data_IF_079066965260
#
_entry.id   IF_079066965260
#
_cell.length_a   1.000
_cell.length_b   1.000
_cell.length_c   1.000
_cell.angle_alpha   90.00
_cell.angle_beta   90.00
_cell.angle_gamma   90.00
#
_symmetry.space_group_name_H-M   'P 1'
#
loop_
_entity.id
_entity.type
_entity.pdbx_description
1 polymer ?
#
# COMPACT_ATOMS: atom_id res chain seq x y z
N UNK A 1 -17.85 2.30 16.19
CA UNK A 1 -16.91 1.08 16.50
C UNK A 1 -15.51 0.99 15.09
N UNK A 2 -14.43 1.33 15.83
CA UNK A 2 -13.26 1.13 14.95
C UNK A 2 -13.20 -0.28 14.22
N UNK A 3 -13.36 0.16 12.52
CA UNK A 3 -13.30 -1.19 11.57
C UNK A 3 -11.97 -1.21 11.40
N UNK A 4 -11.67 -2.41 11.17
CA UNK A 4 -9.54 -2.99 10.15
C UNK A 4 -10.41 -2.65 8.65
N UNK A 5 -9.20 -2.35 8.32
CA UNK A 5 -9.28 -1.84 6.86
C UNK A 5 -9.95 -2.42 5.79
N UNK A 6 -9.98 -4.20 5.69
CA UNK A 6 -10.73 -5.17 5.46
C UNK A 6 -12.44 -4.74 5.43
N UNK A 7 -12.82 -4.70 6.85
CA UNK A 7 -13.96 -4.41 7.43
C UNK A 7 -15.01 -3.43 6.93
N UNK A 8 -14.03 -2.42 6.42
CA UNK A 8 -14.44 -1.16 6.21
C UNK A 8 -14.93 -0.63 4.43
N UNK A 9 -13.55 -1.48 3.83
CA UNK A 9 -13.93 -2.21 2.63
C UNK A 9 -15.10 -2.42 2.31
N UNK A 10 -14.89 -3.55 2.86
CA UNK A 10 -16.35 -4.17 2.63
C UNK A 10 -17.33 -4.10 2.72
N UNK A 11 -17.76 -2.98 4.00
CA UNK A 11 -18.59 -2.03 3.87
C UNK A 11 -19.18 -0.72 3.05
N UNK A 12 -18.02 -0.37 2.64
CA UNK A 12 -18.32 -0.01 1.39
C UNK A 12 -18.39 0.10 0.09
N UNK A 13 -18.18 -1.09 -0.23
CA UNK A 13 -18.03 -2.23 -1.45
C UNK A 13 -19.74 -2.52 -1.44
N UNK A 14 -20.52 -2.93 -0.48
CA UNK A 14 -22.12 -3.06 -0.09
C UNK A 14 -23.16 -1.89 -0.27
N UNK A 15 -22.23 -0.76 0.30
CA UNK A 15 -23.05 0.34 0.19
C UNK A 15 -23.29 0.78 -0.98
N UNK A 16 -21.91 0.85 -2.21
CA UNK A 16 -22.01 0.88 -3.70
C UNK A 16 -23.02 0.24 -4.44
N UNK A 17 -23.21 -1.00 -3.81
CA UNK A 17 -24.17 -1.97 -4.60
C UNK A 17 -25.37 -2.09 -3.84
N UNK A 18 -25.63 -1.53 -2.80
CA UNK A 18 -27.16 -0.89 -2.66
C UNK A 18 -27.60 0.11 -3.21
N UNK A 19 -26.58 1.03 -3.57
CA UNK A 19 -26.85 2.00 -4.46
C UNK A 19 -27.04 2.20 -5.98
N UNK A 20 -26.96 0.69 -6.22
CA UNK A 20 -27.30 0.36 -7.57
C UNK A 20 -25.71 0.36 -8.61
N UNK A 21 -24.77 0.58 -7.50
CA UNK A 21 -23.34 0.59 -8.45
C UNK A 21 -22.98 -0.99 -9.09
N UNK A 22 -22.71 -0.68 -10.40
CA UNK A 22 -22.11 -1.94 -10.78
C UNK A 22 -20.53 -2.26 -10.52
N UNK A 23 -20.27 -2.88 -9.78
CA UNK A 23 -18.98 -2.95 -10.01
C UNK A 23 -18.75 -4.31 -10.48
N UNK A 24 -17.29 -3.87 -11.28
CA UNK A 24 -16.91 -4.85 -12.43
C UNK A 24 -15.26 -5.40 -11.55
N UNK A 25 -15.21 -6.54 -11.31
CA UNK A 25 -13.96 -7.16 -10.92
C UNK A 25 -13.37 -7.41 -11.84
N UNK A 26 -12.21 -7.56 -11.88
CA UNK A 26 -11.08 -8.26 -12.80
C UNK A 26 -11.35 -7.37 -14.26
N UNK A 27 -11.30 -6.70 -14.20
CA UNK A 27 -11.38 -4.94 -15.01
C UNK A 27 -10.51 -3.78 -14.86
N UNK A 28 -9.47 -3.92 -15.44
CA UNK A 28 -8.59 -2.98 -15.92
C UNK A 28 -8.47 -1.91 -16.91
N UNK A 29 -8.78 -0.90 -16.19
CA UNK A 29 -8.69 0.39 -17.56
C UNK A 29 -7.49 0.32 -18.19
N UNK A 30 -6.88 0.12 -19.25
CA UNK A 30 -5.53 0.35 -19.58
C UNK A 30 -5.60 1.84 -20.71
N UNK A 31 -6.78 2.36 -21.35
CA UNK A 31 -6.45 3.99 -21.54
C UNK A 31 -7.74 4.28 -21.22
N UNK A 32 -7.58 5.70 -21.16
CA UNK A 32 -8.62 6.99 -21.20
C UNK A 32 -8.23 7.84 -22.69
N UNK A 33 -9.38 7.69 -23.76
CA UNK A 33 -8.97 8.41 -24.83
C UNK A 33 -10.36 9.44 -24.46
N UNK A 34 -10.12 10.29 -25.45
CA UNK A 34 -10.97 11.26 -26.11
C UNK A 34 -12.53 11.13 -25.40
N UNK A 35 -13.24 11.97 -25.61
CA UNK A 35 -14.88 11.85 -25.35
C UNK A 35 -15.33 10.82 -24.17
N UNK A 36 -14.43 10.41 -22.93
CA UNK A 36 -14.67 9.82 -22.41
C UNK A 36 -14.90 8.10 -22.82
N UNK A 37 -14.11 7.70 -23.39
CA UNK A 37 -13.70 6.57 -24.46
C UNK A 37 -12.71 5.83 -23.64
N UNK A 38 -13.32 4.43 -22.69
CA UNK A 38 -12.27 3.66 -22.02
C UNK A 38 -11.78 2.62 -22.71
N UNK A 39 -10.75 2.07 -22.80
CA UNK A 39 -10.33 0.78 -22.87
C UNK A 39 -10.18 -0.04 -22.14
N UNK A 40 -10.95 -1.11 -21.76
CA UNK A 40 -10.60 -2.21 -21.22
C UNK A 40 -9.66 -3.74 -21.31
N UNK A 41 -9.09 -4.22 -20.17
CA UNK A 41 -8.81 -5.27 -20.08
C UNK A 41 -9.57 -6.45 -19.38
N UNK A 42 -10.41 -7.14 -19.86
CA UNK A 42 -10.87 -7.84 -19.03
C UNK A 42 -10.71 -9.76 -19.34
N UNK A 43 -11.32 -10.28 -18.36
CA UNK A 43 -11.24 -11.75 -18.26
C UNK A 43 -12.27 -12.37 -19.81
N UNK A 44 -13.07 -12.04 -20.66
CA UNK A 44 -13.55 -12.11 -22.01
C UNK A 44 -12.75 -11.45 -23.02
N UNK A 45 -11.69 -10.99 -22.68
CA UNK A 45 -10.82 -10.15 -23.77
C UNK A 45 -11.26 -8.14 -23.83
N UNK A 46 -10.21 -7.99 -24.75
CA UNK A 46 -10.16 -6.44 -24.87
C UNK A 46 -11.69 -5.73 -24.62
N UNK A 47 -12.56 -4.93 -24.07
CA UNK A 47 -13.31 -4.15 -24.02
C UNK A 47 -13.16 -2.32 -24.43
N UNK A 48 -14.32 -1.71 -24.74
CA UNK A 48 -14.83 -0.48 -24.46
C UNK A 48 -15.95 -0.30 -24.17
N UNK A 49 -15.99 1.32 -22.86
CA UNK A 49 -16.98 1.50 -22.35
C UNK A 49 -16.50 3.01 -22.87
N UNK A 50 -17.88 3.36 -22.74
CA UNK A 50 -17.87 4.96 -23.12
C UNK A 50 -18.70 5.76 -21.79
N UNK A 51 -18.34 6.47 -21.24
CA UNK A 51 -18.77 7.29 -20.01
C UNK A 51 -18.91 9.05 -20.34
N UNK A 52 -20.15 9.31 -19.99
CA UNK A 52 -20.16 10.83 -19.80
C UNK A 52 -19.48 11.57 -18.93
N UNK A 53 -19.24 10.75 -17.75
CA UNK A 53 -17.82 11.21 -16.59
C UNK A 53 -17.32 10.41 -16.25
N UNK A 54 -15.92 10.84 -15.75
CA UNK A 54 -14.44 9.82 -15.01
C UNK A 54 -14.10 10.46 -14.66
N UNK A 55 -14.52 9.40 -13.12
CA UNK A 55 -13.84 9.58 -12.27
C UNK A 55 -12.50 9.00 -11.94
N UNK A 56 -11.76 9.23 -11.53
CA UNK A 56 -10.35 8.26 -11.13
C UNK A 56 -9.27 8.13 -9.93
N UNK A 57 -9.96 7.28 -9.14
CA UNK A 57 -9.95 7.11 -8.01
C UNK A 57 -8.82 5.41 -7.50
N UNK A 58 -7.57 5.86 -8.36
CA UNK A 58 -6.95 4.97 -8.81
C UNK A 58 -6.01 4.25 -7.16
N UNK A 59 -5.88 5.00 -6.06
CA UNK A 59 -5.26 5.21 -4.99
C UNK A 59 -3.53 5.67 -5.14
N UNK A 60 -2.74 5.47 -4.55
CA UNK A 60 -1.32 6.00 -4.59
C UNK A 60 -0.44 4.76 -4.69
N UNK A 61 0.26 4.80 -5.32
CA UNK A 61 1.56 4.29 -5.51
C UNK A 61 2.45 4.30 -4.71
N UNK A 62 3.31 3.62 -4.17
CA UNK A 62 4.25 4.09 -3.14
C UNK A 62 5.95 4.03 -4.23
N UNK A 63 6.78 4.56 -3.98
CA UNK A 63 8.02 5.23 -4.66
C UNK A 63 8.55 3.85 -4.72
N UNK A 64 9.04 3.05 -5.89
CA UNK A 64 10.22 1.74 -5.92
C UNK A 64 11.57 2.30 -5.23
N UNK A 65 12.18 1.32 -4.82
CA UNK A 65 13.56 1.24 -4.53
C UNK A 65 14.17 2.28 -5.88
N UNK A 66 14.19 1.78 -7.23
CA UNK A 66 14.96 2.75 -8.87
C UNK A 66 14.62 3.97 -8.36
N UNK A 67 13.25 4.37 -8.10
CA UNK A 67 12.51 6.17 -8.46
C UNK A 67 13.42 6.63 -6.91
N UNK A 68 13.62 5.93 -5.95
CA UNK A 68 14.07 6.44 -4.48
C UNK A 68 15.81 6.51 -4.89
N UNK A 69 16.83 5.98 -5.95
CA UNK A 69 18.03 5.91 -6.34
C UNK A 69 18.59 5.13 -4.99
N UNK A 70 18.54 4.25 -4.40
CA UNK A 70 18.96 3.70 -3.63
C UNK A 70 19.83 2.43 -4.35
N UNK A 71 21.31 2.84 -4.21
CA UNK A 71 22.30 2.22 -4.49
C UNK A 71 22.66 0.92 -4.05
N UNK A 72 23.71 0.29 -4.21
CA UNK A 72 24.09 -0.63 -4.03
C UNK A 72 24.03 -1.83 -4.39
N UNK A 73 24.29 -3.10 -3.96
CA UNK A 73 24.39 -4.25 -4.35
C UNK A 73 22.64 -4.77 -4.33
N UNK A 74 21.88 -5.09 -4.71
CA UNK A 74 20.34 -5.27 -4.80
C UNK A 74 20.00 -6.34 -4.44
N UNK A 75 19.82 -6.78 -3.05
CA UNK A 75 19.37 -7.88 -2.65
C UNK A 75 18.07 -7.99 -2.79
N UNK A 76 17.79 -9.37 -3.01
CA UNK A 76 16.07 -9.95 -2.74
C UNK A 76 15.92 -9.66 -1.53
N UNK A 77 14.37 -9.21 -1.45
CA UNK A 77 13.81 -8.40 -0.17
C UNK A 77 13.63 -6.95 -0.11
N UNK A 78 14.20 -6.70 -0.75
CA UNK A 78 13.67 -4.71 -1.11
C UNK A 78 12.24 -4.52 -1.40
N UNK A 79 11.33 -4.63 -0.49
CA UNK A 79 9.85 -4.24 -1.26
C UNK A 79 9.40 -3.01 -0.53
N UNK A 80 8.20 -2.36 -1.08
CA UNK A 80 7.73 -1.64 -0.39
C UNK A 80 6.34 -1.76 0.36
N UNK A 81 5.64 -1.14 1.41
CA UNK A 81 4.85 -0.87 2.60
C UNK A 81 3.60 -2.34 1.50
N UNK A 82 3.02 -1.49 0.27
CA UNK A 82 2.13 -2.42 -0.32
C UNK A 82 2.47 -3.37 -0.56
N UNK A 83 3.48 -3.81 -0.95
CA UNK A 83 4.00 -5.34 -1.50
C UNK A 83 3.98 -6.09 -0.40
N UNK A 84 4.49 -5.64 0.98
CA UNK A 84 4.41 -6.47 1.92
C UNK A 84 3.11 -6.62 2.79
N UNK A 85 2.56 -5.71 2.58
CA UNK A 85 0.48 -6.40 3.08
C UNK A 85 0.37 -6.40 1.78
N UNK A 86 0.68 -7.06 0.97
CA UNK A 86 -0.03 -7.93 -0.20
C UNK A 86 0.30 -9.20 -0.23
N UNK A 87 1.78 -9.32 0.10
CA UNK A 87 2.18 -10.79 1.18
C UNK A 87 1.65 -11.13 1.72
N UNK A 88 1.50 -10.43 2.99
CA UNK A 88 1.07 -10.98 4.42
C UNK A 88 -0.77 -11.15 3.99
N UNK A 89 -1.18 -10.06 3.40
CA UNK A 89 -2.35 -9.98 3.98
C UNK A 89 -3.62 -10.98 2.64
N UNK A 90 -2.96 -10.93 1.57
CA UNK A 90 -3.64 -11.86 0.51
C UNK A 90 -3.22 -12.61 0.02
N UNK A 91 -1.87 -13.01 0.28
CA UNK A 91 -1.30 -14.38 -0.11
C UNK A 91 -0.50 -15.15 1.11
N UNK A 92 -1.21 -14.75 2.71
CA UNK A 92 -0.75 -15.41 3.80
C UNK A 92 1.24 -15.63 3.77
N UNK A 93 1.74 -15.24 3.04
CA UNK A 93 3.07 -15.38 3.01
C UNK A 93 3.73 -13.84 3.97
N UNK A 94 4.79 -14.67 4.59
CA UNK A 94 6.36 -13.85 5.20
C UNK A 94 7.13 -13.46 4.22
N UNK A 95 7.73 -12.67 4.06
CA UNK A 95 8.35 -12.55 2.68
C UNK A 95 10.06 -12.31 3.53
N UNK A 96 10.23 -12.15 4.77
CA UNK A 96 11.17 -12.18 5.63
C UNK A 96 11.09 -12.03 7.59
N UNK A 97 11.93 -11.81 7.93
CA UNK A 97 11.74 -12.41 9.56
C UNK A 97 12.30 -11.27 9.97
N UNK A 98 13.57 -10.53 9.68
CA UNK A 98 14.13 -9.45 10.34
C UNK A 98 14.23 -8.36 9.56
N UNK A 99 13.22 -7.32 9.19
CA UNK A 99 13.66 -6.56 8.16
C UNK A 99 14.24 -4.84 8.69
N UNK A 100 14.74 -4.16 8.03
CA UNK A 100 15.21 -2.74 8.32
C UNK A 100 14.16 -2.19 7.08
N UNK A 101 13.61 -1.18 8.02
CA UNK A 101 11.95 -0.53 7.62
C UNK A 101 13.36 1.05 7.17
N UNK A 102 13.24 1.75 5.77
CA UNK A 102 13.61 2.44 5.67
C UNK A 102 12.39 4.22 5.32
N UNK A 103 12.79 5.06 6.56
CA UNK A 103 11.59 6.20 6.48
C UNK A 103 10.76 5.60 7.54
N UNK A 104 10.25 7.09 8.10
CA UNK A 104 9.67 7.68 9.42
C UNK A 104 8.10 7.64 8.85
N UNK A 105 7.34 7.66 7.66
CA UNK A 105 6.26 8.22 7.50
C UNK A 105 5.14 7.15 7.99
N UNK A 106 4.10 7.69 7.93
CA UNK A 106 2.47 6.78 8.23
C UNK A 106 2.80 5.59 7.61
N UNK A 107 3.33 5.32 6.57
CA UNK A 107 3.22 4.46 5.84
C UNK A 107 4.31 3.42 6.19
N UNK A 108 5.53 3.61 6.77
CA UNK A 108 6.39 3.17 7.18
C UNK A 108 5.93 2.20 8.67
N UNK A 109 4.92 3.04 9.62
CA UNK A 109 4.37 2.90 10.70
C UNK A 109 3.50 1.72 10.73
N UNK A 110 2.99 1.84 9.27
CA UNK A 110 1.77 0.82 9.29
C UNK A 110 2.55 -0.36 8.60
N UNK A 111 3.68 -0.27 8.21
CA UNK A 111 4.89 -1.54 7.95
C UNK A 111 4.88 -2.33 9.35
N UNK A 112 5.46 -1.05 10.01
CA UNK A 112 5.86 -1.86 11.95
C UNK A 112 4.86 -2.48 12.08
N UNK A 113 3.14 -2.16 12.24
CA UNK A 113 1.96 -2.56 12.69
C UNK A 113 2.11 -4.17 11.81
N UNK A 114 2.06 -3.99 10.48
CA UNK A 114 2.11 -5.24 9.64
C UNK A 114 3.02 -6.43 9.94
N UNK A 115 4.17 -5.93 10.07
CA UNK A 115 5.24 -7.03 10.62
C UNK A 115 5.08 -7.61 12.29
N UNK A 116 4.51 -6.67 13.17
CA UNK A 116 4.30 -7.35 14.37
C UNK A 116 2.58 -7.94 14.30
N UNK A 117 2.04 -7.95 13.77
CA UNK A 117 0.71 -8.81 13.81
C UNK A 117 0.97 -10.31 12.92
N UNK A 118 2.25 -9.95 11.96
CA UNK A 118 2.97 -11.33 11.51
C UNK A 118 3.73 -11.87 11.73
N UNK A 119 4.29 -11.81 13.25
CA UNK A 119 4.92 -12.00 13.65
C UNK A 119 6.61 -11.79 13.19
N UNK A 120 6.78 -11.01 12.72
CA UNK A 120 8.09 -10.81 12.02
C UNK A 120 8.57 -9.35 12.91
N UNK A 121 10.20 -8.85 13.12
CA UNK A 121 10.35 -8.50 13.93
C UNK A 121 11.49 -7.53 13.59
N UNK A 122 10.87 -6.43 13.02
CA UNK A 122 11.98 -5.36 12.18
C UNK A 122 13.11 -4.63 13.41
N UNK A 123 14.70 -4.63 12.68
CA UNK A 123 15.38 -4.67 13.45
C UNK A 123 15.81 -3.48 13.99
N UNK A 124 15.61 -2.63 12.73
CA UNK A 124 15.45 -1.28 13.44
C UNK A 124 14.87 -0.37 12.23
N UNK A 125 14.26 1.56 12.30
CA UNK A 125 14.15 1.87 11.41
C UNK A 125 15.38 3.05 11.07
N UNK A 126 15.06 3.62 9.93
CA UNK A 126 16.09 4.24 8.78
C UNK A 126 15.52 5.91 8.98
N UNK A 127 16.22 7.33 9.12
CA UNK A 127 15.48 8.04 8.23
C UNK A 127 16.32 9.28 8.28
N UNK A 128 16.37 9.52 6.59
CA UNK A 128 17.68 10.86 6.43
C UNK A 128 17.56 11.75 7.19
N UNK A 129 16.23 12.32 7.71
CA UNK A 129 16.69 13.87 8.31
C UNK A 129 16.86 13.21 9.57
N UNK A 130 16.68 14.48 10.74
CA UNK A 130 17.53 14.58 11.57
C UNK A 130 15.96 14.28 12.88
N UNK A 131 14.94 14.39 12.52
CA UNK A 131 13.39 13.89 12.51
C UNK A 131 12.68 13.03 11.83
N UNK A 132 11.87 12.20 13.02
CA UNK A 132 11.04 11.77 12.31
C UNK A 132 9.64 12.09 11.17
N UNK A 133 9.87 11.87 10.16
CA UNK A 133 8.41 12.34 9.61
C UNK A 133 7.24 12.54 9.85
N UNK A 134 6.82 11.30 10.57
CA UNK A 134 5.33 11.15 11.34
C UNK A 134 5.64 12.19 12.35
N UNK A 135 4.25 12.98 12.98
CA UNK A 135 4.32 13.83 14.04
C UNK A 135 3.89 13.53 14.83
N UNK A 136 4.42 13.88 16.17
CA UNK A 136 3.84 13.48 17.69
C UNK A 136 2.27 13.70 17.69
N UNK A 137 1.59 12.13 18.68
CA UNK A 137 2.52 11.57 19.39
C UNK A 137 2.83 9.76 18.20
N UNK A 138 2.58 10.04 17.13
CA UNK A 138 2.63 9.01 16.26
C UNK A 138 4.03 8.19 16.05
N UNK A 139 5.19 9.92 16.05
CA UNK A 139 6.55 9.43 16.36
C UNK A 139 7.34 8.69 16.96
N UNK A 140 6.12 8.27 18.31
CA UNK A 140 6.46 7.00 19.57
C UNK A 140 5.87 6.04 19.13
N UNK A 141 5.43 5.65 18.10
CA UNK A 141 4.82 4.29 18.10
C UNK A 141 6.29 3.20 17.63
N UNK A 142 7.03 3.36 16.78
CA UNK A 142 8.32 2.36 16.59
C UNK A 142 8.74 1.98 17.61
N UNK A 143 9.22 3.04 18.65
CA UNK A 143 9.50 3.06 19.83
C UNK A 143 9.14 1.53 20.84
N UNK A 144 7.22 2.32 21.13
CA UNK A 144 6.79 1.93 22.09
C UNK A 144 6.55 0.24 21.32
N UNK A 145 7.42 0.20 20.02
CA UNK A 145 6.59 -1.17 19.49
C UNK A 145 8.63 -2.24 19.46
N UNK A 146 9.13 -1.68 20.52
CA UNK A 146 10.51 -1.91 20.41
C UNK A 146 11.60 -2.01 19.51
N UNK A 147 11.79 -0.98 18.59
CA UNK A 147 11.94 -0.76 17.34
C UNK A 147 12.78 0.77 17.28
N UNK A 148 14.25 0.54 17.38
CA UNK A 148 15.38 1.67 17.33
C UNK A 148 15.32 2.41 16.12
N UNK A 149 15.35 3.62 16.31
CA UNK A 149 15.02 4.73 14.94
C UNK A 149 16.49 5.29 15.27
N UNK A 150 16.97 5.44 13.82
CA UNK A 150 18.27 5.82 13.64
C UNK A 150 18.18 7.64 12.48
N UNK A 151 18.84 8.19 13.43
CA UNK A 151 18.59 9.42 11.96
C UNK A 151 19.69 9.91 11.65
N UNK A 152 19.97 10.60 10.68
CA UNK A 152 21.17 11.02 10.14
C UNK A 152 21.39 12.40 10.67
#
# INVERSE_FOLDING_TARGET
RLLTGPAYAQRNVEQAERAGVDIRLRHSVVALAAAGLLQLATPEGPRSLRATRVLLATGARETPRSARLLGGDRPLGVINTGALQAYLYLQGLKPFERPLIVGTELVSLSAVMSCRRAGIRPVAMLERNARATARWPLSLFPRLCGVPMHFS
#
